data_IF_848843855921
#
_entry.id   IF_848843855921
#
_cell.length_a   1.000
_cell.length_b   1.000
_cell.length_c   1.000
_cell.angle_alpha   90.00
_cell.angle_beta   90.00
_cell.angle_gamma   90.00
#
_symmetry.space_group_name_H-M   'P 1'
#
loop_
_entity.id
_entity.type
_entity.pdbx_description
1 polymer ?
#
# COMPACT_ATOMS: atom_id res chain seq x y z
N UNK A 1 -12.67 13.87 27.28
CA UNK A 1 -11.36 13.58 27.40
C UNK A 1 -11.40 14.20 25.62
N UNK A 2 -10.39 15.21 25.36
CA UNK A 2 -9.41 15.77 24.27
C UNK A 2 -9.61 15.01 23.25
N UNK A 3 -10.38 14.58 22.01
CA UNK A 3 -9.70 13.78 20.83
C UNK A 3 -8.28 14.12 20.25
N UNK A 4 -7.57 13.16 20.23
CA UNK A 4 -6.27 13.23 19.52
C UNK A 4 -6.24 13.18 18.68
N UNK A 5 -5.41 13.70 18.06
CA UNK A 5 -5.38 14.61 16.24
C UNK A 5 -3.71 13.89 16.33
N UNK A 6 -4.12 13.36 14.62
CA UNK A 6 -2.65 12.86 14.18
C UNK A 6 -2.19 13.71 13.49
N UNK A 7 -0.69 13.88 13.04
CA UNK A 7 -0.62 14.47 11.62
C UNK A 7 0.36 13.71 10.92
N UNK A 8 1.17 14.48 9.75
CA UNK A 8 2.22 13.98 8.92
C UNK A 8 3.52 14.04 9.73
N UNK A 9 4.67 13.17 8.95
CA UNK A 9 5.71 13.18 10.11
C UNK A 9 6.52 14.25 10.04
N UNK A 10 5.99 14.99 8.88
CA UNK A 10 7.16 16.25 8.63
C UNK A 10 6.16 17.63 8.93
N UNK A 11 5.08 17.06 9.53
CA UNK A 11 4.00 18.46 10.25
C UNK A 11 3.55 19.19 8.80
N UNK A 12 3.92 18.59 7.31
CA UNK A 12 3.08 19.07 6.01
C UNK A 12 1.51 19.10 6.56
N UNK A 13 1.19 20.80 6.42
CA UNK A 13 -0.17 21.02 6.40
C UNK A 13 -0.75 20.27 5.32
N UNK A 14 -2.05 19.49 5.27
CA UNK A 14 -2.61 19.60 4.02
C UNK A 14 -4.39 20.24 4.13
N UNK A 15 -4.10 21.06 5.15
CA UNK A 15 -5.47 22.17 5.40
C UNK A 15 -4.98 22.97 4.18
N UNK A 16 -6.98 23.33 3.87
CA UNK A 16 -6.85 24.09 2.48
C UNK A 16 -7.87 25.10 3.08
N UNK A 17 -7.52 26.44 2.49
CA UNK A 17 -8.63 27.95 2.73
C UNK A 17 -10.15 27.96 1.89
N UNK A 18 -11.28 28.16 2.59
CA UNK A 18 -12.39 28.23 1.91
C UNK A 18 -12.23 28.65 0.51
N UNK A 19 -11.07 30.04 0.25
CA UNK A 19 -11.00 30.51 -0.70
C UNK A 19 -10.52 29.40 -2.22
N UNK A 20 -9.64 28.67 -1.66
CA UNK A 20 -8.97 27.54 -2.47
C UNK A 20 -10.16 26.42 -2.72
N UNK A 21 -11.14 25.92 -1.46
CA UNK A 21 -12.10 25.48 -1.84
C UNK A 21 -12.85 25.98 -2.92
N UNK A 22 -13.42 26.72 -2.89
CA UNK A 22 -14.23 27.83 -3.60
C UNK A 22 -13.68 27.52 -5.82
N UNK A 23 -12.11 28.16 -5.67
CA UNK A 23 -11.96 27.62 -6.51
C UNK A 23 -11.33 26.67 -7.44
N UNK A 24 -11.27 25.74 -6.21
CA UNK A 24 -11.46 24.31 -6.55
C UNK A 24 -12.49 24.12 -7.70
N UNK A 25 -13.36 24.23 -6.77
CA UNK A 25 -14.87 23.65 -7.38
C UNK A 25 -15.90 24.38 -8.64
N UNK A 26 -14.84 25.93 -8.38
CA UNK A 26 -15.01 26.52 -9.86
C UNK A 26 -14.40 26.20 -11.07
N UNK A 27 -13.01 25.60 -11.12
CA UNK A 27 -11.92 25.03 -12.00
C UNK A 27 -12.88 23.54 -12.32
N UNK A 28 -13.77 22.87 -11.71
CA UNK A 28 -14.19 21.29 -11.99
C UNK A 28 -15.20 21.81 -12.77
N UNK A 29 -15.94 22.73 -12.52
CA UNK A 29 -17.15 22.76 -13.59
C UNK A 29 -16.75 23.18 -14.84
N UNK A 30 -15.88 24.20 -14.81
CA UNK A 30 -15.18 24.22 -16.33
C UNK A 30 -14.92 23.56 -17.36
N UNK A 31 -14.40 22.62 -17.07
CA UNK A 31 -13.59 21.37 -17.38
C UNK A 31 -14.09 20.19 -17.59
N UNK A 32 -13.62 19.77 -19.31
CA UNK A 32 -14.57 19.08 -19.97
C UNK A 32 -13.84 17.61 -20.32
N UNK A 33 -13.71 16.95 -19.42
CA UNK A 33 -12.34 15.23 -19.51
C UNK A 33 -13.11 14.40 -20.47
N UNK A 34 -12.37 13.77 -21.28
CA UNK A 34 -12.40 12.63 -22.07
C UNK A 34 -12.19 11.39 -20.02
N UNK A 35 -13.45 10.66 -20.71
CA UNK A 35 -13.64 9.64 -19.27
C UNK A 35 -13.99 8.35 -20.34
N UNK A 36 -13.60 8.09 -21.72
CA UNK A 36 -13.71 6.97 -22.48
C UNK A 36 -13.12 5.85 -22.35
N UNK A 37 -12.02 5.95 -21.71
CA UNK A 37 -11.00 4.38 -21.94
C UNK A 37 -11.47 4.32 -20.47
N UNK A 38 -11.49 3.11 -20.23
CA UNK A 38 -11.61 2.29 -19.05
C UNK A 38 -10.44 0.93 -18.96
N UNK A 39 -10.30 0.40 -18.19
CA UNK A 39 -9.53 -0.08 -17.44
C UNK A 39 -10.00 -1.19 -18.48
N UNK A 40 -9.34 -2.30 -18.99
CA UNK A 40 -9.16 -3.73 -19.12
C UNK A 40 -10.27 -4.55 -18.53
N UNK A 41 -11.38 -5.48 -18.47
CA UNK A 41 -11.59 -6.57 -17.03
C UNK A 41 -10.77 -7.70 -18.00
N UNK A 42 -10.72 -8.42 -17.29
CA UNK A 42 -10.10 -9.65 -17.50
C UNK A 42 -11.02 -10.97 -16.50
N UNK A 43 -11.90 -11.86 -16.91
CA UNK A 43 -12.32 -12.71 -16.19
C UNK A 43 -11.36 -12.98 -14.91
N UNK A 44 -11.69 -13.24 -13.95
CA UNK A 44 -11.22 -13.54 -12.71
C UNK A 44 -10.76 -15.32 -13.29
N UNK A 45 -9.44 -15.60 -12.74
CA UNK A 45 -9.36 -17.54 -12.46
C UNK A 45 -9.59 -17.91 -11.32
N UNK A 46 -11.08 -18.00 -11.26
CA UNK A 46 -11.62 -18.01 -9.85
C UNK A 46 -11.12 -19.76 -9.00
N UNK A 47 -11.35 -20.51 -9.92
CA UNK A 47 -10.75 -21.91 -9.44
C UNK A 47 -9.56 -21.86 -8.74
N UNK A 48 -8.65 -21.14 -9.76
CA UNK A 48 -7.36 -20.98 -9.18
C UNK A 48 -6.72 -20.46 -7.74
N UNK A 49 -8.11 -19.78 -7.89
CA UNK A 49 -7.39 -18.38 -6.42
C UNK A 49 -8.36 -19.26 -5.26
N UNK A 50 -9.46 -19.54 -5.51
CA UNK A 50 -10.10 -20.77 -4.59
C UNK A 50 -9.51 -21.89 -4.17
N UNK A 51 -8.68 -22.61 -5.03
CA UNK A 51 -7.47 -23.33 -4.72
C UNK A 51 -5.95 -23.25 -4.16
N UNK A 52 -5.56 -22.13 -4.39
CA UNK A 52 -4.17 -21.72 -4.05
C UNK A 52 -3.67 -21.15 -2.53
N UNK A 53 -2.79 -21.64 -2.15
CA UNK A 53 -2.25 -21.35 -0.95
C UNK A 53 -1.04 -21.19 -0.41
N UNK A 54 -0.34 -21.31 -1.73
CA UNK A 54 1.08 -21.45 -1.70
C UNK A 54 2.03 -20.36 -2.74
N UNK A 55 1.38 -20.05 -3.48
CA UNK A 55 2.00 -19.02 -4.73
C UNK A 55 1.80 -17.70 -4.24
N UNK A 56 2.31 -16.95 -4.19
CA UNK A 56 2.16 -15.07 -3.89
C UNK A 56 1.69 -14.74 -5.35
N UNK A 57 0.24 -14.01 -5.34
CA UNK A 57 -0.27 -13.45 -6.25
C UNK A 57 -1.18 -12.18 -5.71
N UNK A 58 -1.31 -11.35 -6.96
CA UNK A 58 -2.05 -9.76 -6.73
C UNK A 58 -2.95 -10.02 -7.78
N UNK A 59 -4.65 -10.08 -7.17
CA UNK A 59 -5.58 -9.79 -8.37
C UNK A 59 -5.93 -8.19 -8.30
N UNK A 60 -6.21 -7.21 -8.95
CA UNK A 60 -6.00 -6.33 -8.97
C UNK A 60 -7.96 -5.92 -9.46
N UNK A 61 -8.70 -5.42 -8.06
CA UNK A 61 -10.36 -5.71 -8.32
C UNK A 61 -10.58 -4.11 -8.87
N UNK A 62 -9.88 -3.17 -8.71
CA UNK A 62 -10.20 -2.31 -9.08
C UNK A 62 -9.49 -1.02 -7.84
N UNK A 63 -9.51 0.42 -8.24
CA UNK A 63 -9.07 1.31 -7.34
C UNK A 63 -7.55 0.78 -6.09
N UNK A 64 -7.58 1.14 -5.01
CA UNK A 64 -6.51 1.04 -4.07
C UNK A 64 -7.37 -0.75 -3.84
N UNK A 65 -8.42 -1.49 -4.03
CA UNK A 65 -8.42 -3.09 -4.19
C UNK A 65 -7.85 -3.58 -4.85
N UNK A 66 -7.12 -4.70 -3.87
CA UNK A 66 -6.06 -5.56 -4.39
C UNK A 66 -6.94 -6.87 -3.51
N UNK A 67 -6.84 -7.71 -4.28
CA UNK A 67 -7.06 -9.56 -3.25
C UNK A 67 -5.81 -9.83 -3.66
N UNK A 68 -4.52 -10.16 -2.47
CA UNK A 68 -3.01 -10.64 -2.08
C UNK A 68 -3.35 -12.19 -1.65
N UNK A 69 -2.75 -12.92 -1.84
CA UNK A 69 -2.63 -14.24 -1.75
C UNK A 69 -0.54 -14.33 -1.18
N UNK A 70 -0.40 -14.46 -0.06
CA UNK A 70 0.74 -14.43 0.32
C UNK A 70 0.93 -15.02 1.88
N UNK A 71 2.19 -16.29 1.30
CA UNK A 71 2.37 -17.33 2.58
C UNK A 71 1.09 -17.65 3.03
N UNK A 72 0.42 -18.63 2.22
CA UNK A 72 -0.90 -19.17 2.90
C UNK A 72 -2.03 -18.22 3.14
N UNK A 73 -1.96 -16.87 3.55
CA UNK A 73 -3.14 -15.69 3.60
C UNK A 73 -3.79 -15.12 2.30
N UNK A 74 -5.16 -15.25 2.90
CA UNK A 74 -5.76 -14.27 1.95
C UNK A 74 -6.66 -13.10 2.17
N UNK A 75 -5.55 -12.42 1.52
CA UNK A 75 -5.47 -10.72 2.31
C UNK A 75 -6.23 -9.65 1.07
N UNK A 76 -6.77 -8.81 1.73
CA UNK A 76 -7.28 -7.79 0.70
C UNK A 76 -7.32 -6.02 1.56
N UNK A 77 -7.16 -5.24 0.02
CA UNK A 77 -6.36 -3.40 1.02
C UNK A 77 -7.69 -3.19 0.73
N UNK A 78 -7.95 -2.04 1.03
CA UNK A 78 -9.02 -1.26 1.08
C UNK A 78 -10.30 -1.41 0.22
N UNK A 79 -10.96 -2.54 1.00
CA UNK A 79 -12.01 -2.70 -0.06
C UNK A 79 -13.51 -2.37 -0.31
N UNK A 80 -13.49 -1.84 -1.95
CA UNK A 80 -14.47 -1.00 -2.17
C UNK A 80 -15.05 -1.86 -3.29
N UNK A 81 -16.27 -2.24 -3.57
CA UNK A 81 -17.01 -2.78 -4.49
C UNK A 81 -18.37 -1.84 -5.14
N UNK A 82 -18.40 -0.71 -4.33
CA UNK A 82 -19.76 0.23 -4.54
C UNK A 82 -19.69 0.29 -6.08
N UNK A 83 -21.03 0.63 -6.40
CA UNK A 83 -21.22 0.74 -7.84
C UNK A 83 -21.28 1.90 -8.23
N UNK A 84 -20.87 2.79 -6.96
CA UNK A 84 -21.27 4.65 -6.68
C UNK A 84 -20.20 4.82 -5.51
N UNK A 85 -19.46 6.07 -6.04
CA UNK A 85 -18.96 6.68 -4.92
C UNK A 85 -19.42 7.98 -4.95
N UNK A 86 -20.86 8.78 -3.65
CA UNK A 86 -21.56 9.58 -3.69
C UNK A 86 -22.15 9.39 -4.92
N UNK A 87 -22.47 10.53 -5.46
CA UNK A 87 -23.10 10.53 -6.90
C UNK A 87 -22.22 10.27 -8.39
N UNK A 88 -20.49 9.75 -8.18
CA UNK A 88 -20.38 9.16 -9.10
C UNK A 88 -20.22 7.90 -9.15
N UNK A 89 -20.56 7.29 -10.59
CA UNK A 89 -20.46 6.00 -11.17
C UNK A 89 -19.40 5.30 -11.11
N UNK A 90 -19.12 3.98 -10.25
CA UNK A 90 -18.07 2.84 -11.15
C UNK A 90 -17.22 3.05 -12.27
N UNK A 91 -16.29 3.15 -13.00
CA UNK A 91 -16.07 3.31 -14.14
C UNK A 91 -16.15 1.62 -14.97
N UNK A 92 -15.68 1.02 -14.23
CA UNK A 92 -15.16 -0.74 -14.50
C UNK A 92 -16.29 -1.13 -13.44
N UNK A 93 -16.43 -2.58 -13.46
CA UNK A 93 -16.87 -3.26 -13.07
C UNK A 93 -15.73 -4.18 -11.89
N UNK A 94 -15.95 -4.25 -10.35
CA UNK A 94 -15.03 -5.29 -9.93
C UNK A 94 -13.94 -6.12 -10.69
N UNK A 95 -12.98 -6.77 -10.57
CA UNK A 95 -12.94 -7.57 -10.85
C UNK A 95 -12.62 -8.97 -10.99
N UNK A 96 -12.73 -9.09 -9.82
CA UNK A 96 -13.92 -10.20 -8.85
C UNK A 96 -15.03 -9.92 -8.31
N UNK A 97 -16.38 -10.78 -8.34
CA UNK A 97 -17.42 -9.85 -7.85
C UNK A 97 -17.41 -10.48 -6.56
N UNK A 98 -17.95 -9.61 -5.55
CA UNK A 98 -17.76 -9.83 -4.32
C UNK A 98 -18.35 -11.28 -3.77
N UNK A 99 -19.12 -11.89 -4.18
CA UNK A 99 -19.35 -13.33 -3.44
C UNK A 99 -18.64 -14.63 -3.84
N UNK A 100 -17.59 -14.28 -5.55
CA UNK A 100 -16.93 -14.84 -5.78
C UNK A 100 -15.31 -14.85 -4.87
N UNK A 101 -15.19 -13.91 -4.49
CA UNK A 101 -13.97 -13.44 -4.14
C UNK A 101 -13.60 -15.06 -2.69
N UNK A 102 -12.43 -15.43 -2.74
CA UNK A 102 -11.72 -16.34 -1.97
C UNK A 102 -12.03 -16.03 -0.53
N UNK A 103 -12.46 -16.56 0.59
CA UNK A 103 -12.58 -16.16 2.22
C UNK A 103 -11.36 -15.82 2.31
N UNK A 104 -10.97 -14.68 3.83
CA UNK A 104 -10.48 -13.76 3.66
C UNK A 104 -9.81 -14.14 4.84
N UNK A 105 -8.78 -13.77 5.10
CA UNK A 105 -7.74 -14.04 6.80
C UNK A 105 -7.76 -12.61 6.73
N UNK A 106 -7.20 -11.52 6.31
CA UNK A 106 -7.17 -10.12 6.61
C UNK A 106 -7.48 -9.78 5.80
N UNK A 107 -8.02 -8.20 6.35
CA UNK A 107 -8.71 -6.90 5.81
C UNK A 107 -7.79 -5.57 6.01
N UNK A 108 -6.79 -5.00 5.41
CA UNK A 108 -6.17 -4.15 5.58
C UNK A 108 -6.77 -2.79 5.13
N UNK A 109 -6.60 -1.46 5.59
CA UNK A 109 -7.62 -0.37 5.97
C UNK A 109 -6.14 1.03 5.68
N UNK A 110 -5.85 1.19 4.72
CA UNK A 110 -4.58 1.90 4.43
C UNK A 110 -5.23 3.42 5.66
N UNK A 111 -6.75 4.06 5.55
CA UNK A 111 -7.02 4.96 6.06
C UNK A 111 -8.41 5.07 5.74
N UNK A 112 -9.38 6.26 6.64
CA UNK A 112 -10.34 6.15 6.48
C UNK A 112 -11.52 7.06 5.60
N UNK A 113 -11.19 7.78 4.38
CA UNK A 113 -12.00 7.88 3.57
C UNK A 113 -12.72 6.97 2.89
N UNK A 114 -14.03 7.47 2.30
CA UNK A 114 -14.88 6.47 1.94
C UNK A 114 -14.80 5.79 0.85
N UNK A 115 -13.78 5.87 -0.14
CA UNK A 115 -13.25 5.34 -1.22
C UNK A 115 -12.30 4.31 -0.83
N UNK A 116 -11.58 4.00 0.51
CA UNK A 116 -11.01 2.94 0.97
C UNK A 116 -11.37 2.22 2.19
N UNK A 117 -12.09 2.47 2.73
CA UNK A 117 -13.02 2.15 4.00
C UNK A 117 -14.29 2.40 3.27
N UNK A 118 -15.12 1.67 2.81
CA UNK A 118 -16.53 1.41 2.46
C UNK A 118 -17.01 0.04 3.32
N UNK A 119 -18.09 0.85 4.61
CA UNK A 119 -18.22 -0.11 5.35
C UNK A 119 -19.46 -1.15 5.03
N UNK A 120 -20.18 -1.39 3.60
CA UNK A 120 -21.02 -1.92 2.98
C UNK A 120 -20.11 -3.44 2.14
N UNK A 121 -19.25 -3.30 2.11
CA UNK A 121 -17.90 -3.90 1.27
C UNK A 121 -17.77 -5.00 2.48
N UNK A 122 -17.14 -3.97 3.62
CA UNK A 122 -16.77 -5.24 4.66
C UNK A 122 -17.64 -5.91 5.29
N UNK A 123 -18.96 -5.33 5.43
CA UNK A 123 -19.98 -6.39 5.85
C UNK A 123 -20.37 -7.51 4.84
N UNK A 124 -19.93 -7.61 4.15
CA UNK A 124 -19.78 -8.99 3.09
C UNK A 124 -18.90 -9.69 2.86
N UNK A 125 -17.77 -9.17 3.45
CA UNK A 125 -16.54 -9.89 3.48
C UNK A 125 -16.27 -9.81 4.56
N UNK A 126 -16.37 -9.84 5.80
CA UNK A 126 -16.01 -10.24 6.85
C UNK A 126 -16.63 -11.40 7.69
N UNK A 127 -15.79 -11.79 8.03
CA UNK A 127 -16.42 -13.28 8.85
C UNK A 127 -15.87 -13.73 10.10
N UNK A 128 -16.53 -14.27 11.06
CA UNK A 128 -15.57 -14.73 12.32
C UNK A 128 -14.40 -14.65 12.41
N UNK A 129 -13.55 -15.72 10.98
CA UNK A 129 -12.33 -15.68 11.16
C UNK A 129 -11.33 -14.45 10.54
N UNK A 130 -12.00 -13.20 10.11
CA UNK A 130 -11.45 -12.33 9.27
C UNK A 130 -10.58 -11.14 10.46
N UNK A 131 -9.46 -10.97 10.52
CA UNK A 131 -8.94 -9.58 10.97
C UNK A 131 -9.51 -8.71 10.17
N UNK A 132 -10.24 -7.64 10.77
CA UNK A 132 -9.65 -6.16 10.23
C UNK A 132 -8.40 -5.41 10.76
N UNK A 133 -7.51 -4.97 9.98
CA UNK A 133 -6.09 -4.21 10.48
C UNK A 133 -6.88 -2.70 10.30
N UNK A 134 -6.28 -1.97 10.75
CA UNK A 134 -6.81 -0.30 10.65
C UNK A 134 -5.84 0.15 11.02
N UNK A 135 -5.19 1.52 11.19
CA UNK A 135 -4.67 2.47 11.67
C UNK A 135 -5.19 3.28 12.75
N UNK A 136 -4.63 3.66 13.79
CA UNK A 136 -4.78 3.62 15.06
C UNK A 136 -5.25 5.24 15.32
N UNK A 137 -6.60 5.34 16.04
CA UNK A 137 -7.49 6.23 16.47
C UNK A 137 -9.07 5.37 15.69
N UNK A 138 -8.79 3.88 14.42
CA UNK A 138 -10.16 3.63 14.13
C UNK A 138 -10.65 2.41 14.58
N UNK A 139 -10.41 1.48 15.49
CA UNK A 139 -10.57 0.81 15.87
C UNK A 139 -11.93 0.96 17.24
N UNK A 140 -12.07 2.08 17.41
CA UNK A 140 -13.05 2.47 18.34
C UNK A 140 -14.63 2.34 17.59
N UNK A 141 -14.28 3.07 16.42
CA UNK A 141 -15.17 3.35 15.06
C UNK A 141 -15.65 2.04 14.58
N UNK A 142 -14.27 1.01 14.43
CA UNK A 142 -14.83 -0.32 14.14
C UNK A 142 -15.84 -1.63 14.82
N UNK A 143 -15.51 -1.44 15.83
CA UNK A 143 -15.45 -1.97 17.32
C UNK A 143 -17.31 -1.29 17.31
N UNK A 144 -17.88 -0.14 17.41
CA UNK A 144 -19.02 0.31 17.49
C UNK A 144 -19.97 0.05 16.31
N UNK A 145 -19.25 -0.25 14.54
CA UNK A 145 -20.51 -0.60 14.03
C UNK A 145 -20.18 -2.22 13.96
N UNK A 146 -20.02 -2.78 14.78
CA UNK A 146 -19.85 -4.62 14.54
C UNK A 146 -18.76 -4.96 14.26
N UNK A 147 -17.70 -4.48 13.69
CA UNK A 147 -15.99 -5.41 13.73
C UNK A 147 -15.47 -5.45 14.74
N UNK A 148 -15.71 -6.53 15.22
CA UNK A 148 -15.14 -6.60 16.93
C UNK A 148 -13.68 -7.59 17.17
N UNK A 149 -13.59 -8.31 15.67
CA UNK A 149 -12.18 -8.66 15.50
C UNK A 149 -11.08 -7.43 14.48
N UNK A 150 -10.69 -6.55 15.39
CA UNK A 150 -10.02 -5.39 14.82
C UNK A 150 -8.53 -4.94 15.35
N UNK A 151 -8.15 -5.15 14.87
CA UNK A 151 -6.41 -4.67 15.37
C UNK A 151 -6.17 -3.42 15.01
N UNK A 152 -5.86 -2.14 15.65
CA UNK A 152 -4.97 -1.12 15.11
C UNK A 152 -3.63 -0.97 15.68
N UNK A 153 -2.84 -0.27 14.66
CA UNK A 153 -1.45 0.35 14.30
C UNK A 153 -0.82 1.32 14.05
N UNK A 154 -0.04 1.97 14.81
CA UNK A 154 0.98 3.09 14.58
C UNK A 154 1.77 3.20 13.45
N UNK A 155 2.38 3.84 13.01
CA UNK A 155 3.52 3.68 11.66
C UNK A 155 4.90 3.13 12.94
N UNK A 156 4.98 1.89 11.89
CA UNK A 156 6.28 0.80 12.16
C UNK A 156 5.61 -0.12 13.32
N UNK A 157 4.55 -0.15 13.85
CA UNK A 157 4.39 -1.40 14.41
C UNK A 157 3.83 -2.63 13.54
N UNK A 158 3.96 -3.84 13.79
CA UNK A 158 4.03 -5.05 13.48
C UNK A 158 3.22 -6.22 14.11
N UNK A 159 2.26 -7.00 13.28
CA UNK A 159 1.76 -7.99 13.66
C UNK A 159 2.10 -9.45 12.96
N UNK A 160 2.43 -10.24 13.41
CA UNK A 160 2.77 -11.51 12.51
C UNK A 160 1.44 -12.64 12.75
N UNK A 161 0.93 -13.07 11.52
CA UNK A 161 -0.37 -13.95 11.12
C UNK A 161 0.47 -14.77 9.94
N UNK A 162 -0.08 -16.20 10.65
CA UNK A 162 0.14 -17.26 9.86
C UNK A 162 1.82 -17.27 8.83
N UNK A 163 2.94 -16.75 9.81
CA UNK A 163 4.68 -16.60 9.00
C UNK A 163 4.28 -15.33 8.08
N UNK A 164 3.16 -14.32 8.14
CA UNK A 164 3.61 -13.00 7.80
C UNK A 164 3.40 -12.08 8.41
N UNK A 165 4.63 -11.56 8.86
CA UNK A 165 4.68 -9.87 9.19
C UNK A 165 4.11 -8.78 8.06
N UNK A 166 3.12 -8.54 9.05
CA UNK A 166 2.62 -7.49 8.36
C UNK A 166 2.54 -5.84 8.93
N UNK A 167 3.82 -5.12 8.21
CA UNK A 167 4.11 -3.77 9.13
C UNK A 167 3.19 -2.48 8.73
N UNK A 168 3.19 -1.60 9.57
CA UNK A 168 1.73 -0.82 9.41
C UNK A 168 2.76 0.79 8.72
N UNK A 169 3.25 1.19 7.72
CA UNK A 169 4.01 1.94 7.35
C UNK A 169 3.51 3.45 6.89
N UNK A 170 4.59 4.29 7.25
CA UNK A 170 3.75 6.08 7.07
C UNK A 170 3.44 6.11 5.75
N UNK A 171 2.44 7.30 5.46
CA UNK A 171 2.32 8.01 4.70
C UNK A 171 2.14 9.43 4.43
N UNK A 172 2.16 9.94 3.84
CA UNK A 172 2.05 11.79 3.34
C UNK A 172 0.89 11.86 2.84
N UNK A 173 -0.76 12.09 3.95
CA UNK A 173 -2.33 11.83 3.47
C UNK A 173 -2.64 12.30 4.79
N UNK A 174 -3.92 12.34 5.15
CA UNK A 174 -4.96 13.11 5.93
C UNK A 174 -6.48 12.09 6.15
N UNK A 175 -7.27 12.35 7.03
CA UNK A 175 -8.29 11.62 7.68
C UNK A 175 -9.41 12.06 7.46
N UNK A 176 -10.68 12.10 6.88
CA UNK A 176 -12.06 12.30 7.78
C UNK A 176 -13.20 11.84 6.77
N UNK A 177 -14.62 11.82 7.60
CA UNK A 177 -15.60 11.40 7.34
C UNK A 177 -16.40 11.92 7.50
N UNK A 178 -16.67 12.79 8.30
CA UNK A 178 -17.94 13.49 9.22
C UNK A 178 -16.96 14.71 9.41
N UNK A 179 -18.08 15.91 10.10
CA UNK A 179 -17.84 17.16 9.70
C UNK A 179 -16.68 17.36 10.75
N UNK A 180 -16.54 16.18 11.99
CA UNK A 180 -15.79 16.27 13.23
C UNK A 180 -14.94 15.58 13.72
N UNK A 181 -14.64 15.01 12.83
CA UNK A 181 -13.74 13.78 12.75
C UNK A 181 -12.05 13.79 11.82
N UNK A 182 -11.83 15.07 11.37
CA UNK A 182 -10.62 15.07 10.40
C UNK A 182 -9.52 14.80 11.63
N UNK A 183 -8.40 14.02 11.01
CA UNK A 183 -7.57 13.12 11.67
C UNK A 183 -7.72 12.94 12.74
N UNK A 184 -8.65 11.91 13.40
CA UNK A 184 -8.60 11.13 14.34
C UNK A 184 -8.40 9.86 14.58
N UNK A 185 -7.62 9.74 13.42
CA UNK A 185 -7.06 8.64 13.28
C UNK A 185 -5.81 8.50 12.36
N UNK A 186 -5.14 7.82 12.28
CA UNK A 186 -3.78 7.81 11.11
C UNK A 186 -4.14 7.36 10.02
N UNK A 187 -3.10 7.50 8.66
CA UNK A 187 -2.87 6.89 7.71
C UNK A 187 -2.12 6.41 7.27
N UNK A 188 -1.75 5.72 5.93
CA UNK A 188 -0.22 5.13 6.03
C UNK A 188 -0.44 3.69 4.58
N UNK A 189 0.24 3.09 4.54
CA UNK A 189 0.54 1.74 3.79
C UNK A 189 0.81 0.40 4.68
N UNK A 190 0.68 -0.52 4.17
CA UNK A 190 1.33 -1.76 4.88
C UNK A 190 2.45 -2.46 3.99
N UNK A 191 3.38 -2.89 4.50
CA UNK A 191 4.65 -3.77 3.85
C UNK A 191 4.41 -5.49 4.46
N UNK A 192 4.32 -6.38 3.67
CA UNK A 192 4.09 -7.77 4.03
C UNK A 192 5.16 -8.35 3.55
N UNK A 193 6.20 -8.87 4.34
CA UNK A 193 7.37 -9.91 4.19
C UNK A 193 6.82 -11.05 5.21
N UNK A 194 8.08 -12.16 4.62
CA UNK A 194 7.44 -13.61 5.17
C UNK A 194 8.57 -12.65 6.49
N UNK A 195 7.85 -13.51 7.68
CA UNK A 195 8.29 -13.55 9.03
C UNK A 195 9.73 -14.32 8.84
N UNK A 196 10.66 -14.32 8.78
CA UNK A 196 11.96 -15.38 9.44
C UNK A 196 11.82 -15.39 10.95
N UNK A 197 12.05 -15.99 11.32
CA UNK A 197 12.79 -16.19 12.79
C UNK A 197 14.07 -16.02 12.55
N UNK A 198 14.44 -15.45 13.65
CA UNK A 198 15.29 -14.51 13.57
C UNK A 198 16.89 -15.85 13.59
N UNK A 199 17.80 -16.09 13.03
CA UNK A 199 18.75 -16.91 12.99
C UNK A 199 19.76 -16.36 14.13
N UNK A 200 19.56 -17.63 15.50
CA UNK A 200 20.78 -17.31 16.29
C UNK A 200 21.57 -17.59 15.95
N UNK A 201 22.91 -17.30 15.51
CA UNK A 201 24.20 -17.60 15.37
C UNK A 201 24.69 -19.13 16.18
N UNK A 202 24.71 -20.06 15.29
CA UNK A 202 25.57 -21.28 16.34
C UNK A 202 26.86 -20.59 16.93
N UNK A 203 27.27 -21.04 17.96
CA UNK A 203 28.43 -20.95 18.63
C UNK A 203 29.79 -21.92 18.06
N UNK A 204 29.67 -22.29 16.95
CA UNK A 204 30.28 -23.17 16.32
C UNK A 204 31.16 -22.18 15.10
N UNK A 205 30.81 -21.26 14.98
CA UNK A 205 31.47 -20.10 14.07
C UNK A 205 32.85 -19.44 15.15
N UNK A 206 32.70 -19.76 16.71
CA UNK A 206 33.54 -18.57 17.34
C UNK A 206 35.08 -19.53 17.52
N UNK A 207 35.68 -20.64 17.15
CA UNK A 207 36.76 -21.34 17.95
C UNK A 207 37.72 -21.40 16.39
N UNK A 208 38.24 -20.12 15.82
CA UNK A 208 39.49 -20.18 15.44
C UNK A 208 40.41 -18.61 15.22
N UNK A 209 40.54 -18.13 16.55
CA UNK A 209 41.59 -17.14 15.90
C UNK A 209 42.43 -16.71 17.39
N UNK A 210 42.71 -17.73 18.11
CA UNK A 210 43.80 -17.28 19.23
C UNK A 210 45.04 -16.57 18.72
N UNK A 211 45.94 -16.00 18.99
CA UNK A 211 47.51 -15.05 18.93
C UNK A 211 47.17 -14.44 17.76
N UNK A 212 47.45 -12.97 17.95
CA UNK A 212 48.56 -11.87 18.44
C UNK A 212 47.94 -10.93 19.40
N UNK A 213 48.79 -10.08 20.33
CA UNK A 213 49.31 -9.36 20.87
C UNK A 213 48.88 -7.74 19.71
N UNK A 214 47.80 -6.55 20.87
CA UNK A 214 48.77 -5.48 21.75
C UNK A 214 48.00 -4.79 22.28
N UNK A 215 48.40 -3.70 22.94
CA UNK A 215 48.19 -3.13 24.65
C UNK A 215 47.31 -1.71 24.34
N UNK A 216 45.97 -1.79 24.62
CA UNK A 216 46.21 -0.18 25.89
C UNK A 216 45.81 0.90 25.10
N UNK A 217 44.93 1.43 24.76
CA UNK A 217 43.86 2.64 25.95
C UNK A 217 42.54 2.74 25.69
N UNK A 218 42.22 3.91 26.71
CA UNK A 218 40.67 4.16 27.01
C UNK A 218 40.17 5.10 26.25
N UNK A 219 38.61 5.53 25.75
CA UNK A 219 37.51 6.08 26.37
C UNK A 219 36.77 6.01 25.54
N UNK A 220 36.01 6.23 26.30
CA UNK A 220 34.28 5.82 25.96
C UNK A 220 33.66 6.81 25.09
N UNK A 221 32.74 5.80 24.26
CA UNK A 221 31.70 6.44 23.07
C UNK A 221 30.71 5.42 22.78
N UNK A 222 29.52 5.47 23.17
CA UNK A 222 28.63 4.39 22.81
C UNK A 222 27.95 4.90 21.28
N UNK A 223 28.55 4.19 20.57
CA UNK A 223 28.30 3.72 18.50
C UNK A 223 28.35 2.39 18.50
N UNK A 224 27.09 1.96 18.23
CA UNK A 224 26.59 0.20 18.19
C UNK A 224 26.83 0.32 17.04
N UNK A 225 27.54 0.03 15.94
CA UNK A 225 27.22 0.62 14.33
C UNK A 225 26.36 -0.88 13.88
N UNK A 226 25.29 -0.14 12.91
CA UNK A 226 24.02 -0.69 12.29
C UNK A 226 25.20 -1.72 11.52
N UNK A 227 25.11 -2.69 11.38
CA UNK A 227 25.54 -4.20 10.83
C UNK A 227 24.46 -4.27 9.76
N UNK A 228 25.16 -3.77 9.00
CA UNK A 228 24.50 -3.74 7.02
C UNK A 228 25.13 -4.93 6.73
N UNK A 229 24.03 -6.08 7.13
CA UNK A 229 24.57 -7.27 6.54
C UNK A 229 22.72 -7.61 5.44
N UNK A 230 23.15 -7.04 4.75
CA UNK A 230 21.62 -7.24 3.64
C UNK A 230 22.05 -8.92 3.06
N UNK A 231 21.24 -9.44 4.10
CA UNK A 231 21.24 -10.87 3.65
C UNK A 231 20.38 -11.51 3.25
N UNK A 232 20.28 -11.45 1.42
CA UNK A 232 19.87 -12.05 0.91
C UNK A 232 19.09 -13.31 1.40
N UNK A 233 18.23 -13.67 2.27
CA UNK A 233 17.67 -14.64 2.55
C UNK A 233 16.81 -15.18 1.04
N UNK A 234 17.63 -16.43 0.67
CA UNK A 234 17.16 -17.09 -1.19
C UNK A 234 16.23 -17.94 -0.67
N UNK A 235 14.79 -17.83 -0.87
CA UNK A 235 13.83 -18.39 -0.81
C UNK A 235 11.85 -18.01 -0.38
N UNK A 236 11.97 -16.74 0.09
CA UNK A 236 11.05 -16.05 0.43
C UNK A 236 10.41 -15.67 -0.75
N UNK A 237 8.90 -15.37 -0.34
CA UNK A 237 8.08 -14.57 -1.01
C UNK A 237 8.54 -13.26 -1.14
N UNK A 238 8.51 -12.18 -2.29
CA UNK A 238 8.58 -11.10 -2.27
C UNK A 238 8.28 -10.03 -1.51
N UNK A 239 9.01 -9.38 -1.02
CA UNK A 239 8.13 -8.23 -0.29
C UNK A 239 6.99 -7.24 -0.66
N UNK A 240 5.96 -7.14 -0.50
CA UNK A 240 4.68 -6.14 -0.76
C UNK A 240 4.59 -5.18 -0.12
N UNK A 241 5.29 -4.23 -0.99
CA UNK A 241 4.31 -2.71 -0.05
C UNK A 241 2.95 -2.30 -0.91
N UNK A 242 2.06 -2.31 0.08
CA UNK A 242 1.06 -1.42 -0.67
C UNK A 242 1.14 -0.18 -0.04
N UNK A 243 0.81 0.88 -0.83
CA UNK A 243 1.78 1.96 -0.33
C UNK A 243 0.08 3.27 0.35
N UNK A 244 -1.29 2.59 0.05
CA UNK A 244 -2.01 3.60 0.29
C UNK A 244 -2.12 4.43 -0.17
N UNK A 245 -2.96 5.86 0.16
CA UNK A 245 -3.07 6.96 -0.42
C UNK A 245 -2.04 7.92 0.31
N UNK A 246 -1.05 8.44 -0.68
CA UNK A 246 -0.44 9.39 -0.52
C UNK A 246 0.00 10.37 -1.21
N UNK A 247 0.25 11.71 -0.55
CA UNK A 247 1.26 12.76 -1.38
C UNK A 247 2.87 12.32 -1.84
N UNK A 248 3.66 12.75 -2.39
CA UNK A 248 5.34 12.84 -2.16
C UNK A 248 5.33 12.85 -0.67
N UNK A 249 6.55 12.18 0.13
CA UNK A 249 7.07 12.26 0.93
C UNK A 249 8.42 11.82 1.06
N UNK A 250 9.49 11.96 1.93
CA UNK A 250 10.90 11.18 1.97
C UNK A 250 10.64 9.72 2.54
N UNK A 251 9.17 9.62 3.11
CA UNK A 251 9.70 8.16 3.74
C UNK A 251 9.37 7.33 2.91
N UNK A 252 8.86 7.27 1.35
CA UNK A 252 9.39 6.38 0.03
C UNK A 252 10.77 5.83 0.55
N UNK A 253 12.11 6.57 0.41
CA UNK A 253 13.48 6.18 0.71
C UNK A 253 13.65 5.43 1.92
N UNK A 254 13.35 5.77 2.95
CA UNK A 254 13.13 5.25 4.47
C UNK A 254 12.73 4.28 4.79
N UNK A 255 11.06 3.80 3.99
CA UNK A 255 11.19 1.93 3.62
C UNK A 255 11.71 1.56 3.01
N UNK A 256 12.34 1.83 1.70
CA UNK A 256 13.24 1.08 0.64
C UNK A 256 14.21 1.02 1.64
N UNK A 257 15.04 2.18 2.38
CA UNK A 257 15.99 1.52 3.12
C UNK A 257 15.86 0.31 4.26
N UNK A 258 14.49 0.30 5.10
CA UNK A 258 14.12 -0.70 5.85
C UNK A 258 13.30 -1.83 5.50
N UNK A 259 12.94 -2.39 4.36
CA UNK A 259 12.92 -3.24 3.40
C UNK A 259 13.34 -3.94 2.28
N UNK A 260 13.80 -4.90 2.07
CA UNK A 260 14.71 -4.94 0.39
C UNK A 260 12.92 -5.39 -0.51
N UNK A 261 12.01 -4.37 -0.76
CA UNK A 261 10.45 -4.39 -1.60
C UNK A 261 10.90 -5.20 -3.04
N UNK A 262 10.16 -6.17 -2.77
CA UNK A 262 10.19 -6.88 -4.39
C UNK A 262 9.19 -6.11 -5.27
N UNK A 263 7.79 -5.46 -4.47
CA UNK A 263 6.63 -5.25 -5.59
C UNK A 263 6.07 -4.27 -4.61
N UNK A 264 6.21 -3.13 -5.16
CA UNK A 264 5.13 -2.00 -4.94
C UNK A 264 3.59 -1.81 -5.63
N UNK A 265 2.94 -1.81 -5.03
CA UNK A 265 1.40 -1.03 -5.53
C UNK A 265 1.36 0.25 -5.25
N UNK A 266 1.58 1.27 -6.12
CA UNK A 266 1.44 2.67 -6.05
C UNK A 266 0.73 3.51 -6.73
N UNK A 267 0.18 4.25 -6.13
CA UNK A 267 -1.14 5.30 -6.71
C UNK A 267 -0.32 5.94 -7.57
N UNK A 268 -1.07 6.57 -8.77
CA UNK A 268 -1.01 7.18 -9.75
C UNK A 268 -2.25 8.07 -10.21
N UNK A 269 -3.39 8.15 -9.33
CA UNK A 269 -4.90 9.02 -10.14
C UNK A 269 -4.77 10.06 -8.77
N UNK A 270 -5.84 10.99 -8.87
CA UNK A 270 -6.57 11.36 -8.21
C UNK A 270 -5.46 12.57 -7.66
N UNK A 271 -4.65 13.53 -8.72
CA UNK A 271 -4.24 14.02 -8.58
C UNK A 271 -4.06 15.59 -9.40
N UNK A 272 -5.13 15.42 -10.13
CA UNK A 272 -5.40 17.08 -10.48
C UNK A 272 -6.74 17.77 -9.95
N UNK A 273 -6.57 19.45 -9.44
CA UNK A 273 -5.47 20.07 -9.91
C UNK A 273 -4.53 19.96 -8.62
N UNK A 274 -3.61 19.78 -9.04
CA UNK A 274 -2.03 19.26 -8.35
C UNK A 274 -1.89 20.32 -7.18
N UNK A 275 -2.12 21.64 -7.32
CA UNK A 275 -1.36 22.74 -6.47
C UNK A 275 -2.91 22.57 -5.21
N UNK A 276 -3.95 21.94 -5.33
CA UNK A 276 -5.06 21.21 -4.26
C UNK A 276 -4.75 19.90 -4.10
N UNK A 277 -3.88 18.99 -4.85
CA UNK A 277 -4.13 17.56 -4.02
C UNK A 277 -2.54 17.37 -4.15
N UNK A 278 -1.45 17.90 -4.33
CA UNK A 278 0.02 17.11 -4.33
C UNK A 278 0.49 16.97 -2.76
N UNK A 279 -0.46 17.47 -1.95
CA UNK A 279 0.20 17.65 -0.57
C UNK A 279 -0.56 16.57 0.08
N UNK A 280 -1.42 15.28 -0.74
CA UNK A 280 -2.06 14.20 -0.44
C UNK A 280 -2.21 13.20 -1.18
N UNK A 281 -1.92 13.06 -2.69
CA UNK A 281 -1.87 12.51 -3.90
C UNK A 281 -0.66 12.70 -4.47
N UNK A 282 0.17 11.86 -4.77
CA UNK A 282 1.37 11.88 -6.05
C UNK A 282 0.65 12.15 -7.06
N UNK A 283 1.93 12.79 -8.07
CA UNK A 283 1.36 12.40 -9.70
C UNK A 283 1.47 11.38 -9.96
N UNK A 284 1.63 10.85 -11.39
CA UNK A 284 2.50 9.55 -11.94
C UNK A 284 4.12 9.95 -11.60
N UNK A 285 4.24 11.15 -12.32
CA UNK A 285 5.79 11.19 -11.97
C UNK A 285 6.07 11.31 -10.65
N UNK A 286 5.66 11.63 -9.56
CA UNK A 286 6.33 11.65 -8.30
C UNK A 286 6.07 9.95 -7.44
N UNK A 287 4.72 9.19 -8.71
CA UNK A 287 4.74 8.03 -7.90
C UNK A 287 5.77 7.22 -8.72
N UNK A 288 6.47 7.16 -9.63
CA UNK A 288 7.59 6.94 -10.38
C UNK A 288 8.67 6.87 -9.61
N UNK A 289 9.54 8.24 -8.93
CA UNK A 289 10.27 8.61 -8.48
C UNK A 289 10.30 8.02 -6.96
N UNK A 290 9.51 7.80 -5.88
CA UNK A 290 8.90 7.56 -5.16
C UNK A 290 9.01 5.71 -5.57
N UNK A 291 8.69 5.22 -6.16
CA UNK A 291 8.86 3.71 -6.73
C UNK A 291 10.62 3.57 -7.32
N UNK A 292 11.39 4.76 -7.28
CA UNK A 292 12.89 4.28 -7.66
C UNK A 292 13.27 4.27 -5.99
N UNK A 293 12.69 5.12 -5.15
CA UNK A 293 13.17 5.66 -3.82
C UNK A 293 12.95 4.80 -3.20
N UNK A 294 11.80 3.72 -3.31
CA UNK A 294 11.76 2.23 -2.57
C UNK A 294 12.84 1.05 -2.58
N UNK A 295 13.41 1.53 -3.90
CA UNK A 295 14.11 0.31 -4.25
C UNK A 295 13.37 -0.91 -4.68
N UNK A 296 12.26 -0.96 -5.34
CA UNK A 296 11.39 -1.59 -5.58
C UNK A 296 11.81 -2.84 -6.87
N UNK A 297 11.60 -4.02 -7.10
CA UNK A 297 11.79 -4.61 -8.33
C UNK A 297 10.87 -4.39 -9.29
N UNK A 298 9.68 -3.98 -8.97
CA UNK A 298 7.96 -4.14 -9.36
C UNK A 298 7.60 -3.31 -9.07
N UNK A 299 6.87 -2.60 -9.81
CA UNK A 299 5.34 -1.52 -9.51
C UNK A 299 4.23 -2.05 -10.19
N UNK A 300 3.16 -2.09 -9.47
CA UNK A 300 1.61 -1.78 -9.66
C UNK A 300 1.50 -0.94 -9.94
N UNK A 301 0.97 0.12 -11.08
CA UNK A 301 -0.14 1.07 -10.36
C UNK A 301 -1.45 1.09 -10.16
N UNK A 302 -1.71 1.82 -9.18
CA UNK A 302 -3.35 1.89 -9.05
C UNK A 302 -3.93 2.97 -8.53
N UNK A 303 -5.46 2.98 -7.81
CA UNK A 303 -5.82 4.35 -7.91
C UNK A 303 -6.73 5.12 -8.91
N UNK A 304 -6.34 4.29 -9.96
CA UNK A 304 -7.37 5.04 -11.02
C UNK A 304 -8.09 4.63 -12.00
N UNK A 305 -8.65 4.27 -12.43
CA UNK A 305 -9.69 3.61 -13.93
C UNK A 305 -10.91 3.13 -12.61
N UNK A 306 -11.43 3.83 -11.68
CA UNK A 306 -12.61 3.10 -10.75
C UNK A 306 -13.21 4.01 -11.00
N UNK A 307 -13.19 5.22 -10.09
CA UNK A 307 -13.61 6.35 -9.36
C UNK A 307 -13.30 7.65 -10.35
N UNK A 308 -14.25 8.67 -10.28
CA UNK A 308 -14.09 9.97 -10.78
C UNK A 308 -13.77 10.67 -9.61
N UNK A 309 -12.67 11.01 -9.08
CA UNK A 309 -12.61 11.15 -8.03
C UNK A 309 -11.73 12.93 -7.81
N UNK A 310 -10.86 13.14 -9.01
CA UNK A 310 -10.20 14.53 -8.90
C UNK A 310 -10.54 14.42 -10.70
N UNK A 311 -9.67 15.82 -10.88
CA UNK A 311 -10.07 16.28 -12.43
C UNK A 311 -9.24 14.97 -13.46
N UNK A 312 -8.27 14.66 -13.04
CA UNK A 312 -7.47 13.76 -14.02
C UNK A 312 -8.32 12.86 -14.62
N UNK A 313 -7.82 12.05 -15.57
CA UNK A 313 -8.24 11.14 -16.43
C UNK A 313 -7.84 9.26 -16.44
N UNK A 314 -8.20 8.54 -16.59
CA UNK A 314 -7.03 7.10 -16.05
C UNK A 314 -6.04 7.00 -17.38
N UNK A 315 -6.67 7.47 -18.94
CA UNK A 315 -5.54 7.77 -19.58
C UNK A 315 -4.92 8.57 -19.72
N UNK A 316 -4.76 9.78 -19.73
CA UNK A 316 -3.73 10.78 -18.59
C UNK A 316 -2.73 10.57 -17.61
N UNK A 317 -3.21 9.86 -16.52
CA UNK A 317 -2.54 9.05 -15.52
C UNK A 317 -1.09 8.25 -16.44
N UNK A 318 -1.92 7.13 -17.15
CA UNK A 318 -1.14 6.18 -17.95
C UNK A 318 -0.09 6.72 -18.31
N UNK A 319 -0.40 7.28 -19.30
CA UNK A 319 0.14 8.45 -20.28
C UNK A 319 1.16 8.66 -19.65
N UNK A 320 0.98 10.15 -18.63
CA UNK A 320 2.23 10.79 -17.91
C UNK A 320 3.04 9.72 -17.39
N UNK A 321 2.73 8.84 -16.66
CA UNK A 321 3.49 7.85 -16.21
C UNK A 321 4.00 6.97 -17.07
N UNK A 322 4.06 6.61 -18.37
CA UNK A 322 4.61 6.05 -19.60
C UNK A 322 5.93 7.33 -20.15
N UNK A 323 5.59 8.32 -20.24
CA UNK A 323 6.56 9.52 -20.88
C UNK A 323 7.47 9.11 -19.46
N UNK A 324 7.14 9.17 -18.45
CA UNK A 324 8.25 9.84 -16.94
C UNK A 324 9.09 8.48 -17.02
N UNK A 325 8.56 7.18 -16.95
CA UNK A 325 9.09 6.13 -17.25
C UNK A 325 10.44 6.03 -18.08
N UNK A 326 10.40 6.43 -19.57
CA UNK A 326 10.92 6.62 -20.63
C UNK A 326 12.25 7.45 -19.83
N UNK A 327 11.76 8.76 -19.50
CA UNK A 327 12.50 9.92 -18.90
C UNK A 327 13.27 9.41 -18.09
N UNK A 328 12.83 8.26 -16.64
CA UNK A 328 13.59 8.07 -15.96
C UNK A 328 14.76 6.72 -16.37
N UNK A 329 14.47 5.83 -17.88
CA UNK A 329 15.43 4.59 -17.98
C UNK A 329 14.65 3.83 -17.53
N UNK A 330 13.48 3.74 -16.74
CA UNK A 330 12.91 2.19 -16.62
C UNK A 330 12.74 0.93 -17.12
N UNK A 331 13.18 0.22 -16.98
CA UNK A 331 12.69 -1.00 -17.82
C UNK A 331 11.33 -1.20 -18.04
N UNK A 332 10.55 -1.38 -18.87
CA UNK A 332 9.28 -1.55 -19.09
C UNK A 332 8.62 -2.78 -18.45
N UNK A 333 9.09 -3.68 -18.66
CA UNK A 333 9.24 -4.90 -17.67
C UNK A 333 8.89 -4.96 -16.12
N UNK A 334 9.21 -3.88 -15.85
CA UNK A 334 9.52 -3.30 -13.96
C UNK A 334 7.92 -2.66 -13.82
N UNK A 335 7.26 -1.65 -14.63
CA UNK A 335 5.55 -1.76 -14.94
C UNK A 335 5.01 -2.66 -14.90
N UNK A 336 3.99 -3.12 -13.95
CA UNK A 336 2.77 -4.01 -14.65
C UNK A 336 1.68 -4.06 -14.57
N UNK A 337 1.38 -2.80 -15.15
CA UNK A 337 -0.29 -2.50 -15.08
C UNK A 337 -1.17 -3.27 -15.45
N UNK A 338 -1.98 -3.35 -14.80
CA UNK A 338 -3.08 -4.61 -14.79
C UNK A 338 -4.43 -4.54 -15.36
N UNK A 339 -5.47 -5.29 -15.75
CA UNK A 339 -6.65 -4.81 -15.70
C UNK A 339 -7.69 -5.34 -14.75
N UNK A 340 -8.54 -5.26 -14.23
CA UNK A 340 -9.41 -5.58 -12.96
C UNK A 340 -10.08 -6.73 -13.46
N UNK A 341 -9.34 -7.57 -12.43
CA UNK A 341 -9.26 -9.01 -12.43
C UNK A 341 -8.30 -10.05 -13.12
N UNK A 342 -7.89 -8.87 -13.88
CA UNK A 342 -6.05 -9.58 -13.91
C UNK A 342 -5.03 -9.97 -12.69
N UNK A 343 -5.05 -11.66 -12.70
CA UNK A 343 -4.15 -11.73 -11.50
C UNK A 343 -2.19 -11.86 -11.70
N UNK A 344 -1.22 -11.15 -11.64
CA UNK A 344 -0.21 -11.12 -11.16
C UNK A 344 0.00 -12.25 -10.44
N UNK A 345 1.04 -13.62 -10.92
CA UNK A 345 1.73 -14.40 -10.27
C UNK A 345 3.15 -14.00 -10.26
N UNK A 346 3.39 -14.18 -8.80
CA UNK A 346 5.26 -13.72 -8.81
C UNK A 346 5.53 -15.18 -8.74
N UNK A 347 6.38 -15.27 -9.55
CA UNK A 347 7.18 -16.16 -9.77
C UNK A 347 8.52 -16.30 -8.87
N UNK A 348 8.76 -17.43 -8.16
CA UNK A 348 10.06 -17.27 -7.30
C UNK A 348 11.51 -17.76 -8.79
N UNK A 349 12.19 -16.77 -8.95
CA UNK A 349 13.71 -17.56 -9.50
C UNK A 349 14.06 -18.16 -8.78
N UNK A 350 14.23 -19.80 -8.62
CA UNK A 350 14.55 -20.58 -7.91
C UNK A 350 16.28 -20.56 -8.85
N UNK A 351 17.27 -19.94 -7.70
CA UNK A 351 18.67 -19.69 -8.42
C UNK A 351 19.15 -21.10 -9.23
N UNK A 352 19.36 -21.23 -10.36
CA UNK A 352 19.85 -22.22 -11.25
C UNK A 352 21.18 -22.54 -10.34
N UNK A 353 21.03 -23.56 -9.98
CA UNK A 353 22.72 -23.87 -9.17
C UNK A 353 23.22 -25.07 -10.86
N UNK A 354 24.18 -23.96 -11.58
CA UNK A 354 24.99 -24.82 -12.59
C UNK A 354 26.06 -24.78 -11.42
#
# INVERSE_FOLDING_TARGET
MPKIRYNNIDNVSTDKTLKEFKQWREQRRSKVKDYSYTVPKHPPELDYLHANRAETTITWIGHSTFFIQYHGLNIVTDPVWAEKMGFQRRLGAPGIPIQDIPPLDVILISHSHYDHLHLASLRKLVTAKTLLIVPDGLKRKMVRKGFHRCHEMKWWEHITLGGVKITFVPAQHWTRRTLFDTNTSHWGGYVLEQNHPAVIPSEESAATSEDRDYKNSRAAGTDDPIETSADHSPGGPPVIYFVGDTGYFQGFKTIGERFDIGVTLMPIGAYDPEWFMTSQHVTPEEALQGFVETGSQLMVPMHYGTFKLADDTPKEALDRMEVERERLGINAERIRVLGHGETLRIRHEESKQD
#
